data_IF_670792378627
#
_entry.id   IF_670792378627
#
_cell.length_a   1.000
_cell.length_b   1.000
_cell.length_c   1.000
_cell.angle_alpha   90.00
_cell.angle_beta   90.00
_cell.angle_gamma   90.00
#
_symmetry.space_group_name_H-M   'P 1'
#
loop_
_entity.id
_entity.type
_entity.pdbx_description
1 polymer ?
#
# COMPACT_ATOMS: atom_id res chain seq x y z
N UNK A 1 30.40 -42.78 21.04
CA UNK A 1 30.23 -42.31 19.93
C UNK A 1 30.87 -41.64 18.92
N UNK A 2 31.61 -42.06 18.19
CA UNK A 2 32.72 -41.05 17.46
C UNK A 2 31.91 -40.52 16.51
N UNK A 3 31.42 -39.08 16.22
CA UNK A 3 30.88 -38.36 15.05
C UNK A 3 32.03 -37.73 14.30
N UNK A 4 32.01 -39.01 13.12
CA UNK A 4 33.29 -39.30 12.14
C UNK A 4 33.30 -37.66 11.46
N UNK A 5 33.98 -37.15 10.80
CA UNK A 5 34.77 -35.81 10.13
C UNK A 5 33.80 -35.38 9.27
N UNK A 6 33.27 -36.98 8.47
CA UNK A 6 31.85 -37.00 7.50
C UNK A 6 30.50 -36.76 7.87
N UNK A 7 30.47 -36.70 9.19
CA UNK A 7 29.12 -36.33 9.84
C UNK A 7 28.96 -34.66 10.08
N UNK A 8 29.82 -33.81 10.55
CA UNK A 8 29.83 -32.58 10.67
C UNK A 8 29.81 -32.22 9.19
N UNK A 9 30.71 -32.45 8.28
CA UNK A 9 30.54 -31.77 7.16
C UNK A 9 29.14 -32.37 5.96
N UNK A 10 28.07 -33.12 6.47
CA UNK A 10 27.08 -33.32 6.28
C UNK A 10 26.05 -32.26 7.02
N UNK A 11 26.48 -32.09 8.35
CA UNK A 11 25.23 -31.24 8.97
C UNK A 11 25.69 -29.57 8.74
N UNK A 12 26.85 -29.21 8.19
CA UNK A 12 27.14 -27.80 7.92
C UNK A 12 26.87 -27.63 6.74
N UNK A 13 26.63 -28.86 5.61
CA UNK A 13 26.16 -28.72 4.64
C UNK A 13 24.28 -28.51 4.38
N UNK A 14 23.70 -28.99 5.64
CA UNK A 14 22.29 -29.00 5.72
C UNK A 14 22.15 -27.55 6.44
N UNK A 15 22.75 -26.81 6.88
CA UNK A 15 22.92 -25.93 7.53
C UNK A 15 23.04 -24.61 6.63
N UNK A 16 23.98 -24.91 5.43
CA UNK A 16 24.29 -23.60 4.93
C UNK A 16 22.78 -24.15 3.89
N UNK A 17 22.43 -25.07 3.46
CA UNK A 17 21.25 -25.03 2.40
C UNK A 17 19.80 -24.50 3.27
N UNK A 18 19.50 -24.70 4.25
CA UNK A 18 18.39 -24.12 5.23
C UNK A 18 18.98 -22.55 5.50
N UNK A 19 19.98 -22.13 5.15
CA UNK A 19 20.14 -20.79 5.32
C UNK A 19 19.83 -20.20 4.20
N UNK A 20 20.88 -20.75 3.34
CA UNK A 20 20.08 -20.16 1.58
C UNK A 20 18.48 -20.18 1.59
N UNK A 21 17.76 -21.30 2.00
CA UNK A 21 16.74 -21.16 1.94
C UNK A 21 16.19 -20.20 2.22
N UNK A 22 16.43 -19.68 3.23
CA UNK A 22 15.72 -19.07 4.56
C UNK A 22 15.70 -17.96 3.43
N UNK A 23 17.57 -17.22 3.01
CA UNK A 23 17.61 -15.88 2.34
C UNK A 23 16.56 -15.56 1.23
N UNK A 24 16.19 -16.83 0.54
CA UNK A 24 15.59 -16.67 -0.68
C UNK A 24 14.03 -16.12 -0.41
N UNK A 25 13.64 -16.96 0.81
CA UNK A 25 12.86 -16.66 1.05
C UNK A 25 12.50 -15.07 1.82
N UNK A 26 12.97 -14.48 2.59
CA UNK A 26 12.98 -13.55 3.12
C UNK A 26 13.80 -12.33 1.84
N UNK A 27 14.48 -12.42 1.04
CA UNK A 27 14.30 -11.88 -0.23
C UNK A 27 12.91 -11.27 -0.89
N UNK A 28 12.56 -12.54 -1.60
CA UNK A 28 10.97 -12.87 -1.81
C UNK A 28 10.11 -11.85 -0.84
N UNK A 29 10.20 -11.97 0.18
CA UNK A 29 9.11 -11.07 1.02
C UNK A 29 9.61 -9.36 1.16
N UNK A 30 11.31 -8.77 1.10
CA UNK A 30 11.12 -7.93 0.88
C UNK A 30 10.92 -6.92 -0.64
N UNK A 31 10.60 -7.84 -1.44
CA UNK A 31 10.32 -7.31 -2.72
C UNK A 31 8.84 -7.15 -2.91
N UNK A 32 8.02 -8.18 -2.32
CA UNK A 32 6.84 -8.07 -2.33
C UNK A 32 6.40 -7.00 -1.16
N UNK A 33 6.95 -6.50 0.16
CA UNK A 33 6.85 -5.51 0.29
C UNK A 33 7.11 -4.10 -0.03
N UNK A 34 7.75 -4.07 -1.09
CA UNK A 34 8.54 -2.89 -1.62
C UNK A 34 7.18 -2.91 -2.19
N UNK A 35 7.06 -3.89 -3.42
CA UNK A 35 5.65 -3.30 -4.34
C UNK A 35 5.03 -2.89 -3.76
N UNK A 36 4.21 -3.57 -2.73
CA UNK A 36 3.00 -3.24 -1.87
C UNK A 36 3.29 -1.97 -1.12
N UNK A 37 4.26 -1.61 -0.98
CA UNK A 37 4.32 0.33 -0.68
C UNK A 37 4.33 0.91 -1.03
N UNK A 38 4.84 1.04 -2.74
CA UNK A 38 4.97 1.32 -4.13
C UNK A 38 3.49 1.42 -4.80
N UNK A 39 3.11 0.56 -4.77
CA UNK A 39 1.60 0.83 -4.87
C UNK A 39 0.55 1.19 -4.03
N UNK A 40 1.06 1.18 -3.09
CA UNK A 40 -0.25 2.04 -1.43
C UNK A 40 0.90 3.64 -2.38
N UNK A 41 1.84 3.98 -1.62
CA UNK A 41 2.43 5.35 -2.31
C UNK A 41 1.24 6.13 -3.92
N UNK A 42 1.30 5.30 -4.78
CA UNK A 42 0.97 5.85 -5.88
C UNK A 42 -0.47 5.90 -5.97
N UNK A 43 -1.39 4.45 -5.21
CA UNK A 43 -2.45 4.84 -4.89
C UNK A 43 -3.21 6.20 -4.33
N UNK A 44 -1.97 6.12 -3.18
CA UNK A 44 -2.24 8.05 -2.54
C UNK A 44 -2.18 8.77 -2.89
N UNK A 45 -1.36 9.05 -4.18
CA UNK A 45 -0.77 10.12 -4.74
C UNK A 45 -2.04 10.49 -5.71
N UNK A 46 -2.68 9.67 -6.76
CA UNK A 46 -3.56 9.31 -7.31
C UNK A 46 -4.70 10.11 -6.69
N UNK A 47 -5.40 9.22 -5.64
CA UNK A 47 -6.44 10.01 -4.89
C UNK A 47 -5.88 11.48 -4.31
N UNK A 48 -5.08 11.70 -3.54
CA UNK A 48 -4.53 13.49 -3.57
C UNK A 48 -4.90 14.28 -5.32
N UNK A 49 -4.30 14.09 -5.89
CA UNK A 49 -4.55 14.24 -6.94
C UNK A 49 -6.00 14.60 -7.63
N UNK A 50 -7.15 13.47 -7.72
CA UNK A 50 -8.27 13.22 -7.84
C UNK A 50 -8.78 14.60 -7.14
N UNK A 51 -8.50 14.83 -5.63
CA UNK A 51 -9.39 15.68 -4.78
C UNK A 51 -8.76 17.26 -4.71
N UNK A 52 -7.38 17.05 -5.42
CA UNK A 52 -6.90 18.60 -5.48
C UNK A 52 -7.36 19.37 -6.84
N UNK A 53 -7.72 18.19 -8.30
CA UNK A 53 -8.43 18.65 -9.62
C UNK A 53 -9.93 19.11 -8.96
N UNK A 54 -10.55 18.86 -8.06
CA UNK A 54 -11.86 18.90 -7.95
C UNK A 54 -11.76 20.56 -6.89
N UNK A 55 -10.83 20.40 -5.74
CA UNK A 55 -10.44 21.74 -5.45
C UNK A 55 -10.69 22.63 -6.30
N UNK A 56 -9.27 23.04 -6.84
CA UNK A 56 -9.21 23.69 -8.33
C UNK A 56 -10.09 24.13 -9.12
N UNK A 57 -11.22 23.01 -9.34
CA UNK A 57 -12.42 23.59 -9.63
C UNK A 57 -13.48 24.60 -8.64
N UNK A 58 -13.62 23.78 -7.54
CA UNK A 58 -14.53 24.41 -6.77
C UNK A 58 -13.82 26.05 -6.41
N UNK A 59 -12.87 26.30 -6.50
CA UNK A 59 -12.00 27.56 -6.19
C UNK A 59 -12.01 28.53 -7.60
N UNK A 60 -12.01 27.93 -8.57
CA UNK A 60 -12.58 28.27 -10.13
C UNK A 60 -13.98 29.37 -9.84
N UNK A 61 -14.64 28.48 -8.97
CA UNK A 61 -16.21 28.56 -9.35
C UNK A 61 -16.13 29.96 -8.15
N UNK A 62 -15.11 30.04 -7.21
CA UNK A 62 -15.21 30.86 -5.85
C UNK A 62 -14.89 32.23 -7.23
N UNK A 63 -14.21 32.39 -7.64
CA UNK A 63 -13.69 33.72 -8.20
C UNK A 63 -13.74 33.80 -8.85
N UNK A 64 -14.88 33.06 -9.59
CA UNK A 64 -15.82 33.64 -11.17
C UNK A 64 -16.85 34.68 -10.01
N UNK A 65 -17.04 34.96 -8.61
CA UNK A 65 -18.15 35.79 -8.12
C UNK A 65 -19.44 34.94 -8.14
N UNK A 66 -20.69 36.18 -7.40
CA UNK A 66 -21.85 35.26 -7.46
C UNK A 66 -22.41 35.18 -8.53
N UNK A 67 -23.66 33.79 -8.90
CA UNK A 67 -24.25 33.86 -9.93
C UNK A 67 -24.87 34.91 -10.19
N UNK A 68 -25.18 35.32 -11.87
CA UNK A 68 -25.75 36.45 -12.10
C UNK A 68 -27.21 35.82 -12.28
N UNK A 69 -27.39 34.79 -12.21
CA UNK A 69 -28.77 34.28 -12.94
C UNK A 69 -29.15 33.19 -11.91
N UNK A 70 -30.58 32.46 -11.90
CA UNK A 70 -30.58 31.08 -11.55
C UNK A 70 -30.51 30.17 -12.09
N UNK A 71 -30.12 30.27 -13.60
CA UNK A 71 -29.74 28.83 -14.13
C UNK A 71 -28.49 28.96 -13.78
N UNK A 72 -27.47 29.85 -13.78
CA UNK A 72 -26.42 29.54 -13.43
C UNK A 72 -26.05 29.20 -11.81
N UNK A 73 -26.54 29.49 -10.77
CA UNK A 73 -27.15 29.29 -9.70
C UNK A 73 -27.18 27.38 -9.64
N UNK A 74 -28.22 27.25 -10.33
CA UNK A 74 -28.26 25.50 -10.78
C UNK A 74 -27.00 25.01 -11.00
N UNK A 75 -26.16 25.34 -12.27
CA UNK A 75 -25.13 25.17 -12.66
C UNK A 75 -24.07 24.45 -11.50
N UNK A 76 -23.64 25.79 -11.11
CA UNK A 76 -22.81 25.92 -9.83
C UNK A 76 -22.83 25.04 -9.02
N UNK A 77 -24.37 24.72 -7.83
CA UNK A 77 -24.74 23.72 -7.55
C UNK A 77 -24.54 22.53 -7.80
N UNK A 78 -24.89 22.44 -9.17
CA UNK A 78 -24.64 20.82 -9.89
C UNK A 78 -23.05 20.89 -9.86
N UNK A 79 -22.20 21.66 -10.16
CA UNK A 79 -21.13 21.30 -10.16
C UNK A 79 -20.71 20.94 -8.72
N UNK A 80 -20.89 21.60 -7.79
CA UNK A 80 -20.16 21.32 -6.32
C UNK A 80 -20.77 20.09 -5.90
N UNK A 81 -21.96 19.89 -6.17
CA UNK A 81 -22.20 18.28 -6.14
C UNK A 81 -21.34 17.31 -6.36
N UNK A 82 -21.18 17.67 -7.92
CA UNK A 82 -20.55 16.36 -8.49
C UNK A 82 -19.03 16.26 -7.77
N UNK A 83 -18.63 17.71 -7.52
CA UNK A 83 -17.36 17.63 -6.83
C UNK A 83 -17.09 16.72 -5.96
N UNK A 84 -18.41 17.19 -4.74
CA UNK A 84 -18.46 16.42 -3.78
C UNK A 84 -18.55 15.06 -3.57
N UNK A 85 -19.29 14.39 -4.46
CA UNK A 85 -19.44 13.16 -4.72
C UNK A 85 -18.33 12.16 -5.46
N UNK A 86 -17.25 13.24 -6.35
CA UNK A 86 -15.96 12.81 -6.48
C UNK A 86 -14.93 12.65 -5.25
N UNK A 87 -14.89 13.28 -4.71
CA UNK A 87 -13.92 13.62 -3.34
C UNK A 87 -14.33 12.37 -2.51
N UNK A 88 -15.75 11.89 -2.23
CA UNK A 88 -16.71 10.53 -1.25
C UNK A 88 -15.64 9.49 -2.46
N UNK A 89 -15.78 9.49 -3.94
CA UNK A 89 -15.42 8.83 -4.66
C UNK A 89 -13.80 8.11 -4.02
N UNK A 90 -13.56 9.22 -4.28
CA UNK A 90 -11.49 8.98 -4.72
C UNK A 90 -11.46 8.79 -3.21
N UNK A 91 -11.72 9.14 -1.83
CA UNK A 91 -11.63 8.69 -0.54
C UNK A 91 -12.16 6.75 -0.40
N UNK A 92 -13.46 6.76 -0.88
CA UNK A 92 -13.77 5.28 -0.77
C UNK A 92 -12.74 3.91 -1.24
N UNK A 93 -12.29 4.61 -2.96
CA UNK A 93 -11.05 4.01 -3.44
C UNK A 93 -10.02 3.51 -2.83
N UNK A 94 -9.36 5.15 -1.89
CA UNK A 94 -7.87 5.00 -1.46
C UNK A 94 -8.68 4.02 -0.34
N UNK A 95 -9.40 3.97 0.49
CA UNK A 95 -9.62 2.91 1.59
C UNK A 95 -9.81 2.00 0.96
N UNK A 96 -10.05 1.37 0.07
CA UNK A 96 -10.12 -0.25 -0.68
C UNK A 96 -9.16 -0.81 -0.85
N UNK A 97 -8.20 0.28 -1.83
CA UNK A 97 -6.81 -0.45 -1.65
C UNK A 97 -6.18 -0.18 -0.55
N UNK A 98 -6.11 0.93 0.77
CA UNK A 98 -5.34 0.70 1.63
C UNK A 98 -5.59 -0.46 2.56
N UNK A 99 -7.06 -0.83 2.06
CA UNK A 99 -7.23 -2.35 3.03
C UNK A 99 -6.74 -3.59 2.86
N UNK A 100 -6.59 -3.41 1.28
CA UNK A 100 -6.26 -4.81 0.47
C UNK A 100 -4.57 -4.92 0.64
N UNK A 101 -4.09 -3.49 0.74
CA UNK A 101 -2.14 -3.33 0.73
C UNK A 101 -2.08 -3.97 2.28
N UNK A 102 -3.22 -3.64 3.55
CA UNK A 102 -3.10 -3.90 4.81
C UNK A 102 -3.13 -5.38 5.21
N UNK A 103 -3.54 -6.16 4.28
CA UNK A 103 -3.84 -7.77 4.26
C UNK A 103 -2.62 -7.97 3.58
N UNK A 104 -2.06 -7.76 2.69
CA UNK A 104 -0.79 -8.25 2.44
C UNK A 104 0.27 -8.01 3.41
N UNK A 105 0.34 -6.94 3.90
CA UNK A 105 1.41 -6.36 5.24
C UNK A 105 1.16 -7.57 5.96
N UNK A 106 -0.19 -7.82 6.23
CA UNK A 106 -0.42 -8.70 7.73
C UNK A 106 0.06 -10.19 7.31
N UNK A 107 -0.09 -10.87 5.87
CA UNK A 107 0.65 -11.83 5.55
C UNK A 107 2.23 -11.74 5.22
N UNK A 108 2.71 -10.82 5.16
CA UNK A 108 4.31 -10.62 5.70
C UNK A 108 4.66 -10.55 6.75
N UNK A 109 3.94 -9.97 7.77
CA UNK A 109 4.52 -9.63 9.15
C UNK A 109 4.26 -11.32 9.95
N UNK A 110 3.18 -12.14 9.89
CA UNK A 110 3.48 -13.63 9.74
C UNK A 110 4.36 -14.37 9.34
N UNK A 111 4.59 -14.47 7.83
CA UNK A 111 5.87 -14.78 6.81
C UNK A 111 7.03 -14.59 7.70
N UNK A 112 7.52 -13.31 7.93
CA UNK A 112 8.63 -12.65 8.85
C UNK A 112 9.03 -13.44 10.38
N UNK A 113 7.88 -13.15 11.14
CA UNK A 113 7.41 -14.00 12.66
C UNK A 113 7.84 -15.76 12.01
N UNK A 114 7.47 -16.49 11.20
CA UNK A 114 8.09 -17.77 11.07
C UNK A 114 9.30 -18.24 10.32
N UNK A 115 10.05 -17.30 10.01
CA UNK A 115 11.17 -17.33 9.72
C UNK A 115 12.23 -16.46 10.92
N UNK A 116 11.41 -15.89 12.13
CA UNK A 116 12.55 -15.96 12.62
C UNK A 116 12.21 -16.75 13.84
N UNK A 117 13.66 -17.71 14.35
CA UNK A 117 13.28 -19.00 15.17
C UNK A 117 13.12 -17.36 16.75
N UNK A 118 12.18 -17.80 17.43
CA UNK A 118 11.84 -17.45 18.48
C UNK A 118 13.17 -18.15 19.13
N UNK A 119 14.18 -17.42 19.70
CA UNK A 119 14.75 -17.94 20.33
C UNK A 119 15.97 -17.53 20.65
N UNK A 120 16.31 -16.22 20.99
CA UNK A 120 17.44 -15.51 21.82
C UNK A 120 17.12 -14.76 22.90
N UNK A 121 15.88 -15.29 23.88
CA UNK A 121 16.65 -14.86 25.60
C UNK A 121 17.05 -15.31 26.27
#
# INVERSE_FOLDING_TARGET
MVEGPGETGRALQAARRALADGDEVLAGADRVLAETLAGARSAAQRSVQRIDVVRAGVDAIGERGPADSAVETRHVAAAIAAGHREVIAAVTDAGTVAAAKAVVLQNLCERYRSLTPAGRQ
#
